data_IF_156785431011
#
_entry.id   IF_156785431011
#
_cell.length_a   1.000
_cell.length_b   1.000
_cell.length_c   1.000
_cell.angle_alpha   90.00
_cell.angle_beta   90.00
_cell.angle_gamma   90.00
#
_symmetry.space_group_name_H-M   'P 1'
#
loop_
_entity.id
_entity.type
_entity.pdbx_description
1 polymer ?
#
# COMPACT_ATOMS: atom_id res chain seq x y z
N UNK A 1 27.86 -0.10 -11.21
CA UNK A 1 27.60 1.30 -10.74
C UNK A 1 26.30 2.17 -11.23
N UNK A 2 25.41 2.04 -12.23
CA UNK A 2 24.48 2.78 -12.32
C UNK A 2 23.46 2.52 -11.13
N UNK A 3 22.92 0.91 -11.08
CA UNK A 3 22.12 0.44 -10.01
C UNK A 3 21.48 1.08 -8.59
N UNK A 4 23.43 1.21 -8.51
CA UNK A 4 23.44 1.76 -6.91
C UNK A 4 23.13 3.07 -6.48
N UNK A 5 23.30 3.54 -7.54
CA UNK A 5 23.11 5.23 -7.92
C UNK A 5 21.38 5.32 -8.37
N UNK A 6 21.22 4.57 -9.11
CA UNK A 6 19.40 4.43 -8.89
C UNK A 6 18.36 4.03 -7.49
N UNK A 7 19.47 3.27 -7.24
CA UNK A 7 18.56 3.01 -5.65
C UNK A 7 18.69 3.97 -4.35
N UNK A 8 19.89 4.56 -4.68
CA UNK A 8 20.00 5.52 -3.36
C UNK A 8 19.26 6.85 -3.82
N UNK A 9 18.83 7.10 -5.13
CA UNK A 9 18.46 8.42 -5.72
C UNK A 9 16.65 7.68 -5.23
N UNK A 10 16.01 6.80 -5.78
CA UNK A 10 14.73 6.51 -5.62
C UNK A 10 14.65 6.63 -4.02
N UNK A 11 15.37 5.65 -3.14
CA UNK A 11 15.20 6.10 -1.73
C UNK A 11 14.91 7.42 -1.04
N UNK A 12 16.16 8.58 -1.67
CA UNK A 12 16.41 9.85 -1.06
C UNK A 12 14.80 10.56 -2.05
N UNK A 13 14.14 9.99 -3.02
CA UNK A 13 13.23 10.79 -3.45
C UNK A 13 11.69 10.15 -2.00
N UNK A 14 11.83 8.46 -1.68
CA UNK A 14 10.62 8.02 -1.14
C UNK A 14 11.09 8.56 0.35
N UNK A 15 12.01 8.93 0.64
CA UNK A 15 12.20 9.56 1.93
C UNK A 15 11.49 11.26 2.25
N UNK A 16 11.09 11.87 0.86
CA UNK A 16 10.47 12.84 1.49
C UNK A 16 9.60 12.82 1.50
N UNK A 17 8.51 13.62 2.59
CA UNK A 17 7.26 12.88 3.00
C UNK A 17 6.28 14.09 2.23
N UNK A 18 6.27 14.61 1.13
CA UNK A 18 5.54 15.27 0.68
C UNK A 18 5.15 14.44 -0.60
N UNK A 19 6.42 14.12 -0.96
CA UNK A 19 6.24 13.30 -2.20
C UNK A 19 5.63 11.82 -1.92
N UNK A 20 5.99 11.50 -0.88
CA UNK A 20 5.44 10.00 -0.16
C UNK A 20 3.95 10.37 -0.08
N UNK A 21 3.09 11.46 0.87
CA UNK A 21 1.43 11.86 0.87
C UNK A 21 1.31 11.64 -0.45
N UNK A 22 1.54 12.60 -1.33
CA UNK A 22 1.27 13.03 -2.56
C UNK A 22 1.15 11.52 -3.41
N UNK A 23 2.21 10.61 -3.34
CA UNK A 23 2.08 9.44 -4.42
C UNK A 23 0.98 8.26 -3.43
N UNK A 24 0.98 8.42 -2.07
CA UNK A 24 0.07 7.23 -1.70
C UNK A 24 -1.46 8.27 -1.62
N UNK A 25 -1.76 9.08 -1.68
CA UNK A 25 -3.19 10.45 -1.93
C UNK A 25 -3.73 9.99 -3.79
N UNK A 26 -2.44 10.17 -4.38
CA UNK A 26 -2.99 9.92 -5.72
C UNK A 26 -3.03 8.38 -6.18
N UNK A 27 -2.10 7.65 -5.58
CA UNK A 27 -1.99 6.13 -6.03
C UNK A 27 -3.37 5.25 -5.57
N UNK A 28 -3.79 5.64 -4.10
CA UNK A 28 -4.52 5.16 -3.61
C UNK A 28 -6.58 5.60 -3.55
N UNK A 29 -6.40 7.01 -4.50
CA UNK A 29 -7.69 7.17 -5.11
C UNK A 29 -8.42 6.66 -6.03
N UNK A 30 -9.38 6.40 -6.37
CA UNK A 30 -10.22 5.30 -6.95
C UNK A 30 -9.38 5.70 -8.59
N UNK A 31 -9.80 4.53 -9.13
CA UNK A 31 -8.57 4.36 -10.27
C UNK A 31 -6.87 4.22 -10.67
N UNK A 32 -6.41 4.44 -9.30
CA UNK A 32 -5.49 4.87 -9.23
C UNK A 32 -4.29 3.59 -9.29
N UNK A 33 -3.08 3.73 -9.39
CA UNK A 33 -2.33 2.41 -10.07
C UNK A 33 -2.20 1.57 -8.65
N UNK A 34 -2.53 1.74 -6.90
CA UNK A 34 -2.44 1.69 -5.73
C UNK A 34 -3.35 0.59 -5.84
N UNK A 35 -4.70 0.80 -6.06
CA UNK A 35 -6.11 0.01 -5.87
C UNK A 35 -5.77 -1.39 -6.54
N UNK A 36 -5.22 -1.47 -7.61
CA UNK A 36 -5.02 -3.04 -8.25
C UNK A 36 -3.92 -3.67 -7.61
N UNK A 37 -3.77 -3.15 -6.57
CA UNK A 37 -2.85 -4.13 -5.40
C UNK A 37 -3.07 -4.03 -4.20
N UNK A 38 -3.81 -2.84 -3.71
CA UNK A 38 -4.10 -2.32 -2.09
C UNK A 38 -5.85 -2.35 -2.38
N UNK A 39 -6.25 -3.83 -1.70
CA UNK A 39 -8.31 -4.05 -1.50
C UNK A 39 -8.48 -2.53 -0.78
N UNK A 40 -8.06 -2.02 0.03
CA UNK A 40 -8.99 -0.56 0.38
C UNK A 40 -8.10 -0.14 1.50
N UNK A 41 -8.73 0.75 2.01
CA UNK A 41 -7.49 1.78 3.08
C UNK A 41 -8.53 1.51 4.25
N UNK A 42 -9.81 1.17 4.57
CA UNK A 42 -10.61 0.59 5.74
C UNK A 42 -10.84 -0.78 5.40
N UNK A 43 -11.38 -1.80 6.18
CA UNK A 43 -11.79 -2.88 6.62
C UNK A 43 -13.08 -2.88 5.65
N UNK A 44 -14.30 -2.44 5.49
CA UNK A 44 -15.27 -2.17 4.55
C UNK A 44 -14.83 -2.74 3.05
N UNK A 45 -13.97 -1.65 3.11
CA UNK A 45 -13.15 -1.66 1.73
C UNK A 45 -12.49 -2.84 1.20
N UNK A 46 -11.93 -3.19 1.99
CA UNK A 46 -11.05 -4.74 1.53
C UNK A 46 -12.24 -5.66 1.66
N UNK A 47 -13.04 -6.39 2.21
CA UNK A 47 -14.14 -6.90 2.52
C UNK A 47 -14.94 -6.69 1.31
N UNK A 48 -15.29 -5.63 0.73
CA UNK A 48 -16.23 -5.23 -0.91
C UNK A 48 -15.17 -6.08 -1.93
N UNK A 49 -14.13 -5.84 -2.18
CA UNK A 49 -13.04 -5.99 -2.76
C UNK A 49 -12.69 -7.51 -2.69
N UNK A 50 -12.91 -8.68 -1.88
CA UNK A 50 -12.60 -9.96 -2.05
C UNK A 50 -14.13 -10.87 -1.60
N UNK A 51 -15.05 -10.24 -1.59
CA UNK A 51 -16.25 -10.86 -1.15
C UNK A 51 -16.77 -11.61 -2.75
N UNK A 52 -16.16 -11.07 -3.80
CA UNK A 52 -16.46 -11.87 -5.02
C UNK A 52 -15.07 -13.20 -5.36
N UNK A 53 -13.94 -12.95 -4.85
CA UNK A 53 -13.54 -14.35 -5.20
C UNK A 53 -13.27 -15.74 -5.05
N UNK A 54 -14.04 -15.73 -3.65
CA UNK A 54 -14.34 -17.43 -3.29
C UNK A 54 -15.52 -18.34 -4.16
N UNK A 55 -16.06 -17.37 -4.86
CA UNK A 55 -17.34 -17.84 -6.07
C UNK A 55 -16.15 -18.00 -7.31
N UNK A 56 -14.78 -17.46 -7.73
CA UNK A 56 -14.15 -17.72 -8.67
C UNK A 56 -13.28 -19.03 -8.60
N UNK A 57 -13.09 -19.68 -6.80
CA UNK A 57 -12.49 -20.80 -6.57
C UNK A 57 -10.92 -20.34 -6.70
N UNK A 58 -11.05 -19.08 -5.83
CA UNK A 58 -9.83 -18.24 -5.82
C UNK A 58 -9.62 -18.47 -4.23
N UNK A 59 -8.00 -19.12 -3.35
CA UNK A 59 -7.97 -19.15 -1.97
C UNK A 59 -7.53 -17.55 -1.45
N UNK A 60 -8.20 -16.99 -0.62
CA UNK A 60 -7.89 -15.71 -0.37
C UNK A 60 -6.67 -15.56 1.02
N UNK A 61 -6.46 -14.76 1.09
CA UNK A 61 -5.45 -14.06 2.69
C UNK A 61 -5.33 -12.79 1.92
N UNK A 62 -5.57 -12.19 3.31
CA UNK A 62 -5.69 -10.68 3.36
C UNK A 62 -4.67 -10.39 4.76
N UNK A 63 -3.65 -9.61 4.00
CA UNK A 63 -2.87 -8.99 4.73
C UNK A 63 -2.74 -7.47 5.16
N UNK A 64 -2.90 -7.04 6.36
CA UNK A 64 -3.01 -5.87 6.78
C UNK A 64 -1.45 -5.21 6.67
N UNK A 65 -1.67 -4.30 6.44
CA UNK A 65 -0.23 -3.43 5.48
C UNK A 65 -0.56 -1.98 6.86
N UNK A 66 0.08 -2.11 7.84
CA UNK A 66 1.27 -1.34 9.08
C UNK A 66 2.18 -1.04 8.31
N UNK A 67 2.05 0.63 8.51
CA UNK A 67 3.44 1.46 7.91
C UNK A 67 4.25 1.54 9.52
N UNK A 68 5.18 1.19 9.75
CA UNK A 68 6.35 1.17 10.77
C UNK A 68 6.17 1.54 11.97
N UNK A 69 5.75 1.04 12.46
CA UNK A 69 5.11 1.15 14.00
C UNK A 69 6.02 1.23 15.15
N UNK A 70 6.74 3.05 14.87
CA UNK A 70 7.84 3.04 16.04
C UNK A 70 7.74 3.45 17.69
N UNK A 71 6.32 2.98 18.07
CA UNK A 71 5.92 3.05 19.22
C UNK A 71 4.97 2.38 19.16
N UNK A 72 5.49 1.80 20.63
CA UNK A 72 4.54 0.62 21.25
C UNK A 72 4.16 1.28 22.13
N UNK A 73 2.21 0.97 21.86
CA UNK A 73 1.33 1.38 22.72
C UNK A 73 1.47 0.98 23.92
N UNK A 74 1.74 1.69 25.03
CA UNK A 74 1.88 1.16 26.58
C UNK A 74 0.77 1.03 27.34
N UNK A 75 0.30 0.17 28.02
CA UNK A 75 -0.95 0.00 28.81
C UNK A 75 -0.66 0.79 29.85
#
# INVERSE_FOLDING_TARGET
MLAVTSKALFHGLAHMPTLQRLASKYGMRRGGFARRFIAGETIEEAVDAVAGLPGKGLQLTLDYLGESVASACGW
#
